data_IF_120949335030
#
_entry.id   IF_120949335030
#
_cell.length_a   1.000
_cell.length_b   1.000
_cell.length_c   1.000
_cell.angle_alpha   90.00
_cell.angle_beta   90.00
_cell.angle_gamma   90.00
#
_symmetry.space_group_name_H-M   'P 1'
#
loop_
_entity.id
_entity.type
_entity.pdbx_description
1 polymer ?
#
# COMPACT_ATOMS: atom_id res chain seq x y z
N UNK A 1 12.66 -0.23 -4.21
CA UNK A 1 11.69 -0.37 -5.51
C UNK A 1 12.61 0.44 -6.61
N UNK A 2 12.10 -1.16 -7.87
CA UNK A 2 12.46 0.21 -8.96
C UNK A 2 11.41 1.37 -9.53
N UNK A 3 11.77 1.95 -10.14
CA UNK A 3 10.82 3.40 -10.64
C UNK A 3 9.49 3.14 -11.51
N UNK A 4 9.91 2.05 -12.15
CA UNK A 4 8.93 1.34 -12.68
C UNK A 4 7.50 0.57 -11.99
N UNK A 5 8.09 0.41 -11.03
CA UNK A 5 6.97 -0.49 -9.55
C UNK A 5 6.23 0.59 -9.31
N UNK A 6 6.67 1.81 -8.66
CA UNK A 6 6.40 2.73 -8.33
C UNK A 6 4.86 3.29 -9.34
N UNK A 7 5.64 3.79 -10.62
CA UNK A 7 4.36 4.11 -11.52
C UNK A 7 3.45 3.54 -11.33
N UNK A 8 3.38 1.77 -11.48
CA UNK A 8 2.27 1.13 -11.54
C UNK A 8 1.61 0.98 -10.28
N UNK A 9 1.78 1.77 -9.07
CA UNK A 9 0.97 2.15 -8.21
C UNK A 9 0.52 3.45 -8.53
N UNK A 10 1.12 4.24 -8.90
CA UNK A 10 0.54 5.49 -9.16
C UNK A 10 -1.07 5.24 -10.01
N UNK A 11 -0.61 4.53 -10.94
CA UNK A 11 -1.71 4.45 -12.20
C UNK A 11 -3.14 3.36 -11.50
N UNK A 12 -2.87 3.16 -10.54
CA UNK A 12 -4.35 2.10 -9.93
C UNK A 12 -5.28 3.34 -9.25
N UNK A 13 -4.77 4.50 -9.41
CA UNK A 13 -5.63 5.43 -9.07
C UNK A 13 -6.80 5.73 -10.03
N UNK A 14 -6.35 5.84 -11.35
CA UNK A 14 -7.08 6.31 -12.09
C UNK A 14 -7.91 5.37 -12.93
N UNK A 15 -8.99 5.79 -13.59
CA UNK A 15 -10.75 5.65 -13.50
C UNK A 15 -10.96 6.03 -14.82
N UNK A 16 -11.08 5.28 -15.91
CA UNK A 16 -11.54 5.86 -17.19
C UNK A 16 -12.82 5.56 -17.77
N UNK A 17 -13.28 6.60 -17.19
CA UNK A 17 -14.78 7.06 -17.30
C UNK A 17 -15.44 6.62 -18.42
N UNK A 18 -14.79 6.35 -19.35
CA UNK A 18 -15.64 6.02 -20.50
C UNK A 18 -16.08 4.44 -21.13
N UNK A 19 -14.86 3.94 -20.13
CA UNK A 19 -15.52 2.22 -20.06
C UNK A 19 -15.51 1.87 -18.93
N UNK A 20 -16.54 2.29 -18.00
CA UNK A 20 -16.47 2.01 -16.46
C UNK A 20 -16.97 0.39 -16.81
N UNK A 21 -17.12 -0.50 -17.74
CA UNK A 21 -17.98 -1.80 -17.70
C UNK A 21 -16.49 -2.90 -17.71
N UNK A 22 -15.60 -1.84 -18.53
CA UNK A 22 -13.87 -2.69 -18.51
C UNK A 22 -13.14 -2.53 -17.31
N UNK A 23 -13.16 -1.12 -16.66
CA UNK A 23 -12.54 -1.20 -15.31
C UNK A 23 -13.32 -1.87 -14.47
N UNK A 24 -14.54 -2.59 -14.53
CA UNK A 24 -15.61 -2.99 -13.75
C UNK A 24 -14.69 -4.17 -14.12
N UNK A 25 -14.39 -4.96 -15.00
CA UNK A 25 -14.47 -6.27 -14.97
C UNK A 25 -12.56 -6.55 -15.02
N UNK A 26 -11.97 -5.81 -15.31
CA UNK A 26 -10.26 -5.56 -14.82
C UNK A 26 -10.24 -5.32 -13.03
N UNK A 27 -11.09 -5.00 -12.53
CA UNK A 27 -10.88 -4.60 -10.79
C UNK A 27 -11.04 -6.15 -10.20
N UNK A 28 -11.52 -6.97 -10.23
CA UNK A 28 -10.78 -8.20 -9.21
C UNK A 28 -9.90 -8.69 -9.69
N UNK A 29 -9.03 -8.72 -11.48
CA UNK A 29 -7.78 -9.05 -11.37
C UNK A 29 -6.70 -8.29 -10.77
N UNK A 30 -6.78 -7.04 -10.88
CA UNK A 30 -5.88 -5.76 -10.35
C UNK A 30 -5.75 -5.88 -8.66
N UNK A 31 -7.15 -6.75 -7.94
CA UNK A 31 -6.98 -7.25 -6.77
C UNK A 31 -6.33 -8.31 -6.33
N UNK A 32 -6.68 -9.57 -7.31
CA UNK A 32 -5.67 -10.63 -7.10
C UNK A 32 -4.01 -10.01 -7.82
N UNK A 33 -3.78 -9.72 -8.35
CA UNK A 33 -2.31 -9.45 -8.58
C UNK A 33 -1.67 -8.64 -7.66
N UNK A 34 -2.14 -7.87 -7.50
CA UNK A 34 -1.75 -6.92 -6.26
C UNK A 34 -1.50 -7.87 -4.79
N UNK A 35 -2.87 -8.84 -4.83
CA UNK A 35 -3.07 -9.47 -3.35
C UNK A 35 -1.71 -10.52 -3.73
N UNK A 36 -1.77 -11.07 -4.70
CA UNK A 36 -0.38 -12.09 -4.97
C UNK A 36 0.93 -11.45 -4.30
N UNK A 37 1.32 -10.49 -5.36
CA UNK A 37 2.42 -9.30 -4.95
C UNK A 37 2.91 -9.44 -3.15
N UNK A 38 1.26 -8.45 -2.04
CA UNK A 38 1.49 -8.60 -1.12
C UNK A 38 2.03 -10.12 -0.13
N UNK A 39 1.55 -10.55 -0.58
CA UNK A 39 1.54 -12.33 -0.13
C UNK A 39 3.20 -12.74 -0.62
N UNK A 40 3.68 -12.38 -1.26
CA UNK A 40 5.41 -12.95 -1.76
C UNK A 40 6.18 -11.51 -0.89
N UNK A 41 5.81 -10.11 -0.69
CA UNK A 41 6.51 -9.06 -0.28
C UNK A 41 6.82 -9.92 1.85
N UNK A 42 5.64 -9.93 2.11
CA UNK A 42 5.31 -11.08 3.36
C UNK A 42 6.29 -12.06 3.50
N UNK A 43 5.93 -12.86 3.02
CA UNK A 43 7.20 -13.98 2.53
C UNK A 43 8.97 -13.18 2.43
N UNK A 44 9.16 -12.15 2.15
CA UNK A 44 10.59 -11.72 2.08
C UNK A 44 10.87 -11.10 3.13
N UNK A 45 9.75 -10.29 4.02
CA UNK A 45 9.83 -9.75 4.91
C UNK A 45 10.24 -10.81 5.92
N UNK A 46 9.32 -12.48 6.18
CA UNK A 46 9.62 -12.71 7.16
C UNK A 46 10.90 -13.83 6.88
N UNK A 47 11.41 -13.82 5.58
CA UNK A 47 12.62 -14.57 5.36
C UNK A 47 13.74 -13.54 6.07
N UNK A 48 13.39 -11.98 5.31
CA UNK A 48 14.58 -11.36 6.35
C UNK A 48 14.85 -10.78 7.84
N UNK A 49 13.54 -11.42 8.02
CA UNK A 49 13.41 -11.19 9.40
C UNK A 49 13.96 -12.28 10.32
N UNK A 50 13.89 -13.31 10.05
CA UNK A 50 14.65 -14.65 10.28
C UNK A 50 16.32 -14.36 10.00
N UNK A 51 16.95 -13.87 9.32
CA UNK A 51 18.18 -13.57 8.35
C UNK A 51 18.78 -12.69 9.41
N UNK A 52 17.96 -11.67 10.23
CA UNK A 52 18.30 -10.96 11.56
C UNK A 52 18.77 -11.66 12.35
N UNK A 53 17.90 -12.47 12.70
CA UNK A 53 18.80 -13.80 13.82
C UNK A 53 19.64 -14.29 14.00
N UNK A 54 19.58 -14.76 12.55
CA UNK A 54 20.81 -15.20 12.00
C UNK A 54 22.43 -14.82 12.18
N UNK A 55 22.00 -13.42 11.18
CA UNK A 55 23.20 -12.69 11.87
C UNK A 55 23.94 -12.26 13.13
N UNK A 56 23.02 -12.34 13.95
CA UNK A 56 22.45 -11.62 15.46
C UNK A 56 23.66 -12.70 15.99
N UNK A 57 23.34 -13.90 15.74
CA UNK A 57 23.82 -15.09 16.17
C UNK A 57 25.15 -15.52 15.62
N UNK A 58 25.54 -15.24 14.42
CA UNK A 58 26.69 -15.16 14.32
C UNK A 58 27.75 -14.44 14.49
N UNK A 59 27.34 -12.98 14.89
CA UNK A 59 28.14 -12.17 15.08
C UNK A 59 28.17 -11.87 17.01
N UNK A 60 27.10 -12.79 17.49
CA UNK A 60 27.35 -13.10 18.61
C UNK A 60 28.61 -14.03 19.12
N UNK A 61 29.02 -15.33 18.05
CA UNK A 61 29.89 -15.94 18.08
C UNK A 61 31.11 -15.11 17.97
N UNK A 62 31.18 -14.42 16.41
CA UNK A 62 31.97 -13.52 16.09
C UNK A 62 33.10 -13.02 17.50
N UNK A 63 32.20 -12.25 17.91
CA UNK A 63 32.52 -11.28 18.85
C UNK A 63 33.03 -11.98 20.07
N UNK A 64 32.77 -13.24 20.27
CA UNK A 64 32.90 -14.28 21.43
C UNK A 64 34.42 -14.93 21.47
N UNK A 65 34.82 -15.15 19.60
CA UNK A 65 35.85 -16.04 19.51
C UNK A 65 37.11 -14.69 19.09
N UNK A 66 36.52 -13.54 18.55
CA UNK A 66 37.36 -12.72 18.13
C UNK A 66 37.22 -11.22 18.74
N UNK A 67 37.17 -10.83 20.35
CA UNK A 67 36.29 -9.67 20.92
C UNK A 67 37.43 -8.05 20.10
N UNK A 68 38.48 -8.40 20.00
CA UNK A 68 39.82 -7.31 19.41
C UNK A 68 39.10 -6.81 18.18
N UNK A 69 38.53 -7.44 17.63
CA UNK A 69 37.97 -7.17 16.06
C UNK A 69 36.94 -6.02 15.88
N UNK A 70 36.14 -5.85 17.61
CA UNK A 70 35.28 -5.50 17.46
C UNK A 70 35.49 -4.34 19.19
N UNK A 71 36.48 -3.86 18.92
CA UNK A 71 37.54 -2.85 19.85
C UNK A 71 37.02 -3.31 21.39
N UNK A 72 36.48 -4.49 21.81
CA UNK A 72 36.53 -5.06 22.97
C UNK A 72 38.28 -5.64 23.41
N UNK A 73 38.25 -5.64 25.05
CA UNK A 73 39.52 -5.82 25.52
C UNK A 73 40.00 -7.63 25.01
N UNK A 74 40.67 -7.99 24.76
CA UNK A 74 41.10 -9.89 24.49
C UNK A 74 41.45 -10.16 25.41
N UNK A 75 41.73 -9.24 26.93
CA UNK A 75 42.24 -10.60 27.94
C UNK A 75 41.03 -10.53 28.99
N UNK A 76 39.92 -9.81 28.51
CA UNK A 76 38.63 -10.43 29.90
C UNK A 76 37.46 -10.30 28.68
N UNK A 77 36.77 -11.47 29.61
CA UNK A 77 35.69 -12.44 28.73
C UNK A 77 34.47 -10.66 28.46
N UNK A 78 34.22 -10.73 27.39
CA UNK A 78 33.55 -9.97 26.94
C UNK A 78 31.86 -9.19 27.70
N UNK A 79 31.83 -8.55 28.76
CA UNK A 79 30.23 -8.37 29.01
C UNK A 79 28.85 -8.40 28.32
N UNK A 80 28.00 -8.99 28.78
CA UNK A 80 26.42 -9.57 27.55
C UNK A 80 26.32 -8.05 27.25
N UNK A 81 26.36 -7.03 27.80
CA UNK A 81 26.36 -5.41 27.19
C UNK A 81 27.11 -5.40 25.95
N UNK A 82 28.49 -5.70 26.73
CA UNK A 82 29.57 -4.76 25.26
C UNK A 82 29.40 -5.70 23.97
N UNK A 83 28.65 -7.47 24.08
CA UNK A 83 28.60 -7.93 23.08
C UNK A 83 27.23 -7.32 22.00
N UNK A 84 25.87 -7.02 22.91
CA UNK A 84 24.71 -6.21 22.39
C UNK A 84 25.57 -5.11 21.59
N UNK A 85 26.18 -4.37 22.25
CA UNK A 85 26.26 -3.28 21.77
C UNK A 85 27.36 -3.56 20.74
N UNK A 86 28.58 -4.40 20.43
CA UNK A 86 28.69 -4.89 19.62
C UNK A 86 28.19 -5.08 18.26
N UNK A 87 26.94 -6.23 18.20
CA UNK A 87 26.36 -6.74 17.35
C UNK A 87 25.85 -5.42 16.37
N UNK A 88 24.90 -4.31 17.55
CA UNK A 88 24.68 -3.08 16.73
C UNK A 88 25.03 -2.30 15.95
N UNK A 89 26.86 -2.96 16.07
CA UNK A 89 27.72 -1.81 15.65
C UNK A 89 27.75 -2.67 14.44
N UNK A 90 27.77 -4.10 14.13
CA UNK A 90 28.81 -4.76 13.04
C UNK A 90 27.73 -4.79 11.76
N UNK A 91 28.59 -4.82 10.71
CA UNK A 91 28.55 -4.52 9.28
C UNK A 91 27.20 -5.27 8.69
N UNK A 92 27.13 -6.80 9.71
CA UNK A 92 26.45 -7.70 8.86
C UNK A 92 24.79 -7.72 9.25
N UNK A 93 24.71 -7.33 10.78
CA UNK A 93 23.84 -6.58 11.23
C UNK A 93 22.75 -5.68 10.67
N UNK A 94 23.96 -4.88 10.21
CA UNK A 94 23.39 -3.59 9.74
C UNK A 94 22.99 -3.77 8.53
N UNK A 95 23.44 -4.21 7.44
CA UNK A 95 22.89 -5.16 6.50
C UNK A 95 21.47 -5.75 6.42
N UNK A 96 21.33 -6.84 7.50
CA UNK A 96 20.54 -7.52 7.76
C UNK A 96 19.27 -6.62 8.09
N UNK A 97 18.89 -5.84 9.03
CA UNK A 97 18.26 -4.57 8.92
C UNK A 97 17.90 -3.92 7.69
N UNK A 98 19.08 -3.61 7.16
CA UNK A 98 18.37 -2.40 6.16
C UNK A 98 17.83 -3.73 4.96
N UNK A 99 18.11 -4.92 4.41
CA UNK A 99 17.16 -5.61 3.81
C UNK A 99 15.86 -6.10 4.46
N UNK A 100 15.64 -6.26 5.62
CA UNK A 100 14.36 -6.34 6.19
C UNK A 100 13.39 -4.75 6.46
N UNK A 101 13.53 -4.22 6.30
CA UNK A 101 13.31 -2.34 6.30
C UNK A 101 13.01 -2.39 4.74
N UNK A 102 13.72 -2.73 3.81
CA UNK A 102 13.24 -3.05 2.22
C UNK A 102 12.00 -3.87 1.90
N UNK A 103 12.11 -4.89 2.70
CA UNK A 103 11.27 -5.79 2.64
C UNK A 103 9.98 -5.13 3.47
N UNK A 104 9.89 -5.13 4.08
CA UNK A 104 8.67 -4.10 5.30
C UNK A 104 7.91 -3.15 4.79
N UNK A 105 8.95 -2.20 3.85
CA UNK A 105 8.74 -1.04 3.01
C UNK A 105 7.92 -1.53 1.99
N UNK A 106 7.90 -2.73 1.01
CA UNK A 106 7.64 -3.26 0.36
C UNK A 106 6.12 -4.25 -0.14
N UNK A 107 6.15 -4.55 1.36
CA UNK A 107 4.48 -5.12 2.41
C UNK A 107 3.93 -3.61 2.49
N UNK A 108 4.29 -2.73 3.06
CA UNK A 108 3.60 -1.38 3.44
C UNK A 108 2.69 -0.75 1.88
N UNK A 109 3.54 -0.97 0.69
CA UNK A 109 3.46 -0.24 -0.41
C UNK A 109 2.27 -1.50 -0.96
N UNK A 110 2.39 -2.80 -1.31
CA UNK A 110 1.15 -3.41 -1.61
C UNK A 110 0.29 -3.29 -0.74
N UNK A 111 0.10 -3.16 0.73
CA UNK A 111 -1.10 -3.31 1.78
C UNK A 111 -1.68 -1.78 1.48
N UNK A 112 -1.19 -0.54 1.09
CA UNK A 112 -1.48 0.45 0.29
C UNK A 112 -2.14 0.35 -0.88
N UNK A 113 -1.68 -0.56 -1.55
CA UNK A 113 -2.04 -0.71 -2.98
C UNK A 113 -3.49 -1.41 -2.91
N UNK A 114 -4.15 -2.36 -2.21
CA UNK A 114 -4.94 -3.56 -2.00
C UNK A 114 -6.07 -2.69 -1.54
N UNK A 115 -5.35 -1.52 -0.28
CA UNK A 115 -6.57 -0.51 0.16
C UNK A 115 -7.03 0.49 -0.87
N UNK A 116 -6.36 0.72 -2.20
CA UNK A 116 -6.91 1.77 -2.70
C UNK A 116 -7.51 0.80 -3.70
N UNK A 117 -7.41 -0.20 -4.01
CA UNK A 117 -8.29 -1.29 -5.28
C UNK A 117 -9.44 -1.01 -4.58
N UNK A 118 -9.84 -1.31 -3.08
CA UNK A 118 -11.13 -1.50 -2.20
C UNK A 118 -11.77 0.05 -2.51
N UNK A 119 -11.01 1.07 -2.22
CA UNK A 119 -11.99 2.44 -2.41
C UNK A 119 -11.75 2.89 -3.88
N UNK A 120 -11.19 2.56 -4.88
CA UNK A 120 -11.03 2.49 -6.47
C UNK A 120 -12.85 1.90 -6.98
N UNK A 121 -12.94 0.69 -5.80
CA UNK A 121 -14.58 -0.46 -6.24
C UNK A 121 -15.45 0.47 -5.58
N UNK A 122 -15.30 1.05 -4.73
CA UNK A 122 -16.33 1.60 -3.89
C UNK A 122 -16.64 2.91 -5.00
N UNK A 123 -15.29 3.45 -5.56
CA UNK A 123 -15.70 4.89 -6.59
C UNK A 123 -16.24 4.63 -7.87
N UNK A 124 -16.14 3.44 -8.39
CA UNK A 124 -16.40 2.43 -9.92
C UNK A 124 -18.41 2.59 -9.69
N UNK A 125 -18.59 1.66 -8.17
CA UNK A 125 -20.05 1.65 -7.99
C UNK A 125 -20.55 2.92 -7.68
N UNK A 126 -19.70 4.38 -7.64
CA UNK A 126 -20.95 5.50 -7.27
C UNK A 126 -20.61 6.27 -8.88
N UNK A 127 -19.94 5.34 -9.49
CA UNK A 127 -20.22 6.34 -10.91
C UNK A 127 -21.09 5.76 -11.56
N UNK A 128 -21.32 4.58 -11.40
CA UNK A 128 -22.40 3.47 -12.24
C UNK A 128 -23.39 4.66 -11.91
N UNK A 129 -23.67 4.89 -10.55
CA UNK A 129 -25.28 4.97 -9.88
C UNK A 129 -24.91 6.46 -10.17
N UNK A 130 -24.49 7.27 -10.78
CA UNK A 130 -24.23 8.27 -11.01
C UNK A 130 -25.06 8.43 -12.78
N UNK A 131 -24.35 7.61 -13.44
CA UNK A 131 -24.71 7.55 -14.74
C UNK A 131 -26.38 6.75 -15.09
N UNK A 132 -26.68 6.01 -14.29
CA UNK A 132 -28.47 5.40 -14.04
C UNK A 132 -29.11 6.61 -14.00
N UNK A 133 -28.74 7.38 -13.30
CA UNK A 133 -29.47 8.64 -12.39
C UNK A 133 -29.50 9.99 -13.77
N UNK A 134 -28.44 9.18 -14.90
CA UNK A 134 -28.78 10.43 -16.12
C UNK A 134 -28.22 11.42 -15.25
N UNK A 135 -27.18 11.73 -14.67
CA UNK A 135 -25.78 12.93 -14.44
C UNK A 135 -25.50 13.71 -15.34
N UNK A 136 -24.95 12.40 -16.26
CA UNK A 136 -24.57 13.26 -17.24
C UNK A 136 -25.02 12.79 -18.63
N UNK A 137 -26.67 12.89 -18.40
CA UNK A 137 -27.77 13.45 -19.39
C UNK A 137 -28.21 14.83 -19.31
N UNK A 138 -27.64 15.73 -20.46
CA UNK A 138 -27.96 16.78 -20.72
C UNK A 138 -29.50 16.76 -20.40
N UNK A 139 -30.48 18.19 -20.08
CA UNK A 139 -31.73 18.28 -20.55
C UNK A 139 -31.62 18.25 -22.01
N UNK A 140 -32.28 17.19 -22.52
CA UNK A 140 -33.21 17.54 -23.92
C UNK A 140 -33.83 18.44 -23.41
N UNK A 141 -33.81 20.13 -24.34
CA UNK A 141 -34.71 21.14 -24.73
C UNK A 141 -35.45 20.40 -26.07
N UNK A 142 -36.60 19.37 -25.43
CA UNK A 142 -37.67 19.39 -26.39
C UNK A 142 -38.10 21.04 -26.52
N UNK A 143 -38.06 21.39 -28.38
CA UNK A 143 -38.48 22.70 -28.32
C UNK A 143 -40.26 22.70 -28.20
N UNK A 144 -40.58 22.93 -26.82
CA UNK A 144 -41.67 23.10 -26.39
C UNK A 144 -41.91 24.59 -26.49
N UNK A 145 -43.14 24.69 -27.16
CA UNK A 145 -43.39 26.20 -27.53
C UNK A 145 -44.26 26.74 -25.84
N UNK A 146 -43.66 27.81 -25.66
CA UNK A 146 -43.59 28.38 -24.40
C UNK A 146 -45.28 28.36 -24.32
N UNK A 147 -46.00 27.61 -24.04
CA UNK A 147 -47.09 27.67 -22.89
C UNK A 147 -47.16 27.91 -21.75
N UNK A 148 -46.75 29.31 -21.22
CA UNK A 148 -46.28 29.80 -19.87
C UNK A 148 -47.09 29.11 -19.03
N UNK A 149 -47.07 28.08 -18.01
CA UNK A 149 -47.71 27.31 -16.98
C UNK A 149 -46.21 26.76 -16.39
N UNK A 150 -45.78 27.10 -15.69
CA UNK A 150 -44.37 26.25 -14.96
C UNK A 150 -45.36 25.22 -14.32
N UNK A 151 -45.48 24.53 -13.92
CA UNK A 151 -45.64 23.33 -13.52
C UNK A 151 -44.71 22.89 -11.88
N UNK A 152 -45.89 23.03 -10.82
CA UNK A 152 -45.17 22.37 -9.67
C UNK A 152 -44.12 22.86 -8.54
N UNK A 153 -44.47 24.33 -8.27
CA UNK A 153 -44.01 24.88 -6.70
C UNK A 153 -45.51 24.80 -5.89
N UNK A 154 -45.47 23.42 -5.56
CA UNK A 154 -46.08 22.85 -4.21
C UNK A 154 -46.35 24.38 -2.98
N UNK A 155 -47.45 24.91 -2.59
CA UNK A 155 -47.17 26.03 -1.77
C UNK A 155 -46.71 25.71 -0.43
N UNK A 156 -46.20 26.19 0.00
CA UNK A 156 -45.29 25.64 1.56
C UNK A 156 -46.74 26.34 2.89
N UNK A 157 -46.82 25.03 3.25
CA UNK A 157 -48.22 24.98 4.39
C UNK A 157 -47.93 25.85 5.38
N UNK A 158 -48.26 27.39 5.56
CA UNK A 158 -47.88 27.80 6.43
C UNK A 158 -48.58 27.16 7.72
N UNK A 159 -46.98 26.90 8.78
CA UNK A 159 -47.84 26.64 10.01
C UNK A 159 -48.75 27.22 10.87
N UNK A 160 -49.56 27.19 11.53
CA UNK A 160 -50.82 27.81 12.57
C UNK A 160 -49.89 27.80 13.95
#
# INVERSE_FOLDING_TARGET
>A
MNKTEEKKFDNLIDIDKTRLDDECENQPYLVWEYGKGLAKAILDADEAKAAIKVAEAEVDISVREAPEDYDLDPNKKPSEEAVKKAIIRSKEYKEAIKVFNRATFKVNMFEAAVRTLDHRRSSLSMLDGQDTRGYYSRPHQSERKDTGKSPHRKPLRKRK
#
